data_IF_308238925906
#
_entry.id   IF_308238925906
#
_cell.length_a   1.000
_cell.length_b   1.000
_cell.length_c   1.000
_cell.angle_alpha   90.00
_cell.angle_beta   90.00
_cell.angle_gamma   90.00
#
_symmetry.space_group_name_H-M   'P 1'
#
loop_
_entity.id
_entity.type
_entity.pdbx_description
1 polymer ?
#
# COMPACT_ATOMS: atom_id res chain seq x y z
N UNK A 1 27.73 -3.29 -17.31
CA UNK A 1 26.56 -2.31 -16.51
C UNK A 1 24.98 -3.19 -16.79
N UNK A 2 24.36 -3.23 -15.66
CA UNK A 2 23.52 -4.19 -15.69
C UNK A 2 21.97 -3.44 -16.73
N UNK A 3 21.54 -4.55 -17.60
CA UNK A 3 20.47 -4.28 -18.50
C UNK A 3 19.46 -4.73 -18.06
N UNK A 4 18.21 -3.33 -17.35
CA UNK A 4 17.01 -3.61 -16.19
C UNK A 4 15.91 -3.64 -17.37
N UNK A 5 15.40 -4.57 -17.50
CA UNK A 5 14.02 -5.25 -18.27
C UNK A 5 12.65 -4.04 -17.82
N UNK A 6 12.37 -4.50 -16.41
CA UNK A 6 11.41 -4.38 -15.67
C UNK A 6 11.63 -4.22 -13.99
N UNK A 7 10.22 -3.89 -13.44
CA UNK A 7 10.17 -3.80 -11.67
C UNK A 7 9.82 -5.48 -12.08
N UNK A 8 10.03 -6.02 -12.13
CA UNK A 8 9.01 -7.65 -11.43
C UNK A 8 7.86 -7.48 -10.83
N UNK A 9 8.34 -7.52 -9.03
CA UNK A 9 7.20 -7.29 -7.82
C UNK A 9 7.91 -6.48 -6.76
N UNK A 10 7.03 -6.25 -5.92
CA UNK A 10 7.50 -5.83 -4.46
C UNK A 10 7.03 -6.67 -3.44
N UNK A 11 8.06 -6.86 -2.54
CA UNK A 11 7.73 -8.30 -1.68
C UNK A 11 7.50 -7.04 -0.14
N UNK A 12 6.88 -7.64 0.68
CA UNK A 12 6.29 -6.63 2.02
C UNK A 12 6.12 -7.51 2.88
N UNK A 13 6.47 -7.30 3.87
CA UNK A 13 6.28 -8.51 5.36
C UNK A 13 5.19 -8.17 6.23
N UNK A 14 4.11 -9.38 5.99
CA UNK A 14 2.93 -9.01 7.12
C UNK A 14 2.92 -9.85 7.98
N UNK A 15 2.22 -9.36 9.19
CA UNK A 15 2.21 -10.04 10.65
C UNK A 15 1.22 -11.16 10.90
N UNK A 16 -0.05 -11.05 10.10
CA UNK A 16 -0.93 -11.71 10.33
C UNK A 16 -2.50 -11.43 8.84
N UNK A 17 -1.84 -13.41 8.31
CA UNK A 17 -1.62 -13.27 6.82
C UNK A 17 -3.26 -12.86 6.65
N UNK A 18 -4.59 -13.00 7.05
CA UNK A 18 -6.01 -12.82 7.01
C UNK A 18 -6.32 -11.48 7.02
N UNK A 19 -5.71 -10.63 8.18
CA UNK A 19 -5.92 -9.28 8.17
C UNK A 19 -5.57 -8.10 6.73
N UNK A 20 -4.28 -9.36 6.38
CA UNK A 20 -3.27 -8.30 5.43
C UNK A 20 -4.41 -8.92 3.87
N UNK A 21 -4.80 -9.67 3.76
CA UNK A 21 -5.90 -10.35 2.59
C UNK A 21 -7.26 -9.32 2.52
N UNK A 22 -7.41 -8.76 3.57
CA UNK A 22 -8.39 -8.14 4.29
C UNK A 22 -8.30 -6.72 3.38
N UNK A 23 -7.25 -6.27 3.66
CA UNK A 23 -6.63 -4.94 3.59
C UNK A 23 -6.07 -5.14 1.63
N UNK A 24 -5.73 -5.82 1.41
CA UNK A 24 -5.33 -5.78 0.17
C UNK A 24 -6.03 -6.23 -0.99
N UNK A 25 -6.83 -7.23 -0.69
CA UNK A 25 -7.96 -7.70 -1.41
C UNK A 25 -9.37 -6.90 -1.38
N UNK A 26 -9.96 -6.57 -0.26
CA UNK A 26 -11.28 -5.94 -0.03
C UNK A 26 -10.99 -4.51 -0.08
N UNK A 27 -9.61 -3.82 0.89
CA UNK A 27 -10.55 -2.26 0.95
C UNK A 27 -9.53 -1.90 -0.47
N UNK A 28 -8.20 -2.53 -0.96
CA UNK A 28 -7.12 -1.89 -1.77
C UNK A 28 -8.52 -2.53 -3.36
N UNK A 29 -8.65 -3.26 -3.03
CA UNK A 29 -9.64 -4.23 -4.02
C UNK A 29 -8.04 -4.97 -5.27
N UNK A 30 -7.44 -5.70 -4.82
CA UNK A 30 -6.43 -6.27 -5.61
C UNK A 30 -7.00 -7.62 -6.14
N UNK A 31 -6.65 -8.43 -7.23
CA UNK A 31 -6.57 -9.20 -7.44
C UNK A 31 -5.73 -10.49 -6.85
N UNK A 32 -5.82 -11.66 -6.17
CA UNK A 32 -5.33 -12.07 -5.47
C UNK A 32 -5.10 -13.19 -6.63
N UNK A 33 -3.50 -13.78 -6.57
CA UNK A 33 -3.10 -14.70 -7.87
C UNK A 33 -2.55 -15.84 -7.59
N UNK A 34 -2.16 -16.89 -8.19
CA UNK A 34 -1.98 -17.88 -7.81
C UNK A 34 -0.41 -17.87 -6.99
N UNK A 35 -0.18 -18.44 -6.09
CA UNK A 35 1.45 -18.34 -5.32
C UNK A 35 2.05 -19.84 -5.29
N UNK A 36 3.18 -19.85 -5.27
CA UNK A 36 4.33 -21.28 -5.28
C UNK A 36 4.09 -21.76 -4.17
N UNK A 37 3.58 -23.14 -3.31
CA UNK A 37 3.70 -23.76 -2.59
C UNK A 37 4.73 -23.84 -1.81
N UNK A 38 5.39 -22.18 -0.89
CA UNK A 38 6.42 -22.26 -0.37
C UNK A 38 6.08 -22.65 1.28
N UNK A 39 7.19 -23.10 1.50
CA UNK A 39 7.30 -23.50 3.83
C UNK A 39 7.00 -22.28 4.39
N UNK A 40 6.74 -21.42 3.94
CA UNK A 40 6.19 -19.82 4.98
C UNK A 40 4.73 -19.84 4.27
N UNK A 41 4.00 -19.03 5.11
CA UNK A 41 2.94 -18.22 4.32
C UNK A 41 2.69 -17.01 3.77
N UNK A 42 2.34 -16.16 3.02
CA UNK A 42 2.05 -15.62 1.80
C UNK A 42 0.99 -15.28 1.18
N UNK A 43 0.65 -14.10 0.24
CA UNK A 43 -0.23 -14.28 -0.77
C UNK A 43 0.35 -13.36 -1.70
N UNK A 44 0.04 -13.56 -3.18
CA UNK A 44 0.43 -12.68 -4.20
C UNK A 44 -0.83 -12.25 -4.95
N UNK A 45 -0.87 -10.76 -5.12
CA UNK A 45 -1.71 -10.09 -5.62
C UNK A 45 -1.24 -9.13 -6.84
N UNK A 46 -1.77 -9.24 -7.94
CA UNK A 46 -1.76 -8.41 -9.02
C UNK A 46 -1.82 -7.17 -9.45
N UNK A 47 -0.80 -6.32 -9.51
CA UNK A 47 -1.14 -4.89 -9.60
C UNK A 47 -0.75 -4.30 -11.24
N UNK A 48 -1.69 -4.34 -11.69
CA UNK A 48 -1.81 -4.02 -13.41
C UNK A 48 -0.85 -4.96 -14.01
N UNK A 49 0.61 -5.01 -13.92
CA UNK A 49 0.95 -6.04 -15.18
C UNK A 49 2.53 -6.30 -14.00
N UNK A 50 1.70 -5.80 -12.44
CA UNK A 50 3.60 -6.45 -11.54
C UNK A 50 3.12 -7.19 -10.84
N UNK A 51 3.88 -7.52 -9.64
CA UNK A 51 3.18 -8.06 -8.71
C UNK A 51 3.40 -7.36 -7.17
N UNK A 52 2.44 -7.76 -6.35
CA UNK A 52 2.83 -7.50 -4.75
C UNK A 52 2.91 -8.86 -3.86
N UNK A 53 4.18 -9.31 -3.57
CA UNK A 53 3.91 -10.52 -2.79
C UNK A 53 3.88 -10.45 -1.25
N UNK A 54 3.11 -10.60 -0.18
CA UNK A 54 3.33 -10.79 1.28
C UNK A 54 3.44 -11.85 1.78
N UNK A 55 4.56 -11.67 2.72
CA UNK A 55 5.20 -12.21 3.30
C UNK A 55 5.12 -12.47 4.47
N UNK A 56 4.61 -13.30 5.17
CA UNK A 56 4.08 -13.39 6.61
C UNK A 56 5.22 -14.04 7.53
N UNK A 57 5.63 -12.68 8.43
CA UNK A 57 6.92 -12.70 9.33
C UNK A 57 6.68 -12.92 10.41
N UNK A 58 7.79 -13.48 11.13
CA UNK A 58 7.61 -14.19 12.46
C UNK A 58 7.86 -12.85 13.92
N UNK A 59 8.19 -11.57 13.08
CA UNK A 59 8.83 -10.19 13.89
C UNK A 59 7.75 -9.44 13.27
N UNK A 60 6.52 -9.56 14.13
CA UNK A 60 5.54 -8.59 13.16
C UNK A 60 5.85 -7.02 14.13
N UNK A 61 6.57 -7.06 14.58
CA UNK A 61 7.41 -5.27 15.63
C UNK A 61 8.04 -3.95 14.35
N UNK A 62 8.42 -4.96 13.31
CA UNK A 62 8.87 -3.96 12.60
C UNK A 62 8.97 -2.17 12.28
N UNK A 63 7.82 -2.08 12.12
CA UNK A 63 7.57 -0.65 11.97
C UNK A 63 6.42 0.30 13.34
N UNK A 64 7.31 1.18 13.66
CA UNK A 64 6.42 2.19 14.97
C UNK A 64 6.37 3.05 14.57
N UNK A 65 6.91 3.95 13.42
CA UNK A 65 6.54 5.08 12.93
C UNK A 65 4.78 5.39 12.57
N UNK A 66 4.88 6.36 12.10
CA UNK A 66 3.45 6.69 11.45
C UNK A 66 3.57 7.06 10.13
N UNK A 67 2.88 7.66 9.21
CA UNK A 67 2.83 7.62 8.05
C UNK A 67 3.89 8.87 7.91
N UNK A 68 5.07 7.77 6.98
CA UNK A 68 6.18 9.33 6.68
C UNK A 68 6.72 9.22 5.37
N UNK A 69 6.55 10.27 5.11
CA UNK A 69 7.84 9.75 3.45
C UNK A 69 8.84 9.45 3.51
N UNK A 70 9.96 9.15 4.21
CA UNK A 70 11.10 8.52 4.44
C UNK A 70 11.32 7.39 4.43
N UNK A 71 9.82 6.48 4.82
CA UNK A 71 9.72 5.26 4.87
C UNK A 71 9.73 4.38 3.42
N UNK A 72 10.70 3.01 3.14
CA UNK A 72 10.57 2.64 1.81
C UNK A 72 8.81 2.45 2.11
N UNK A 73 8.43 2.84 0.48
CA UNK A 73 7.31 2.36 0.11
C UNK A 73 6.94 2.42 -1.21
N UNK A 74 5.92 1.60 -2.00
CA UNK A 74 5.96 1.49 -3.44
C UNK A 74 4.58 2.33 -3.19
N UNK A 75 4.54 3.12 -4.60
CA UNK A 75 3.35 3.85 -5.26
C UNK A 75 2.54 3.16 -6.51
N UNK A 76 1.35 3.51 -6.32
CA UNK A 76 0.24 3.23 -7.37
C UNK A 76 -0.42 4.12 -7.92
N UNK A 77 -1.00 4.36 -9.05
CA UNK A 77 -1.42 5.57 -9.39
C UNK A 77 -2.35 5.05 -10.20
N UNK A 78 -3.69 5.96 -9.48
CA UNK A 78 -4.93 6.09 -9.81
C UNK A 78 -5.76 7.09 -10.65
N UNK A 79 -6.55 6.45 -11.58
CA UNK A 79 -7.29 7.32 -12.49
C UNK A 79 -7.74 8.42 -11.80
N UNK A 80 -8.28 8.65 -10.98
CA UNK A 80 -9.26 9.60 -9.87
C UNK A 80 -8.52 10.13 -8.50
N UNK A 81 -7.67 11.24 -8.31
CA UNK A 81 -7.63 11.50 -7.04
C UNK A 81 -8.82 11.90 -6.29
N UNK A 82 -10.11 12.17 -6.51
CA UNK A 82 -11.20 12.71 -5.78
C UNK A 82 -11.67 11.71 -5.53
N UNK A 83 -12.10 10.46 -6.25
CA UNK A 83 -12.83 9.62 -5.92
C UNK A 83 -11.81 8.37 -4.84
N UNK A 84 -10.72 8.25 -5.24
CA UNK A 84 -9.67 7.63 -4.37
C UNK A 84 -9.91 8.30 -2.97
N UNK A 85 -9.48 9.72 -2.81
CA UNK A 85 -10.01 10.18 -1.14
C UNK A 85 -11.02 9.54 -0.81
N UNK A 86 -11.68 9.97 -1.53
CA UNK A 86 -13.32 9.78 -0.91
C UNK A 86 -13.70 8.31 -0.37
N UNK A 87 -13.19 7.68 -1.55
CA UNK A 87 -13.20 5.97 -1.08
C UNK A 87 -13.09 5.58 0.16
N UNK A 88 -11.46 6.29 0.30
CA UNK A 88 -10.66 5.88 1.64
C UNK A 88 -10.87 6.29 2.89
N UNK A 89 -11.79 7.50 3.16
CA UNK A 89 -12.69 8.07 3.20
C UNK A 89 -13.73 7.26 3.78
N UNK A 90 -14.52 6.89 3.39
CA UNK A 90 -15.41 5.80 3.22
C UNK A 90 -14.87 4.41 4.32
N UNK A 91 -13.81 4.39 3.86
CA UNK A 91 -12.79 3.51 4.77
C UNK A 91 -12.62 3.36 6.26
N UNK A 92 -13.26 4.66 6.63
CA UNK A 92 -12.65 5.04 7.58
C UNK A 92 -10.87 5.58 8.28
N UNK A 93 -10.38 5.98 6.55
CA UNK A 93 -9.00 6.44 6.60
C UNK A 93 -9.26 8.20 6.89
N UNK A 94 -8.65 8.60 7.49
CA UNK A 94 -8.78 10.08 8.10
C UNK A 94 -7.09 10.86 8.37
N UNK A 95 -6.97 11.95 7.69
CA UNK A 95 -5.61 12.79 7.57
C UNK A 95 -5.89 13.65 8.79
N UNK A 96 -6.32 13.54 10.15
CA UNK A 96 -6.65 14.07 10.82
C UNK A 96 -6.69 13.35 12.34
N UNK A 97 -6.77 11.94 12.16
CA UNK A 97 -6.47 10.86 13.11
C UNK A 97 -5.30 10.00 13.48
N UNK A 98 -4.84 10.27 14.70
CA UNK A 98 -3.83 9.35 15.01
C UNK A 98 -4.21 8.32 16.38
N UNK A 99 -5.55 8.39 16.58
CA UNK A 99 -5.73 7.15 17.92
C UNK A 99 -5.74 6.28 16.95
N UNK A 100 -5.93 5.62 15.38
CA UNK A 100 -6.05 4.30 14.79
C UNK A 100 -4.82 4.30 13.66
N UNK A 101 -3.58 3.64 13.93
CA UNK A 101 -2.59 3.76 13.31
C UNK A 101 -2.70 3.19 12.02
N UNK A 102 -3.70 2.29 11.97
CA UNK A 102 -3.67 1.70 10.53
C UNK A 102 -4.90 2.20 9.96
N UNK A 103 -5.95 3.42 10.03
CA UNK A 103 -6.04 4.48 9.46
C UNK A 103 -5.85 5.43 9.15
N UNK A 104 -4.66 6.07 9.62
CA UNK A 104 -4.07 7.39 9.50
C UNK A 104 -3.67 7.53 7.79
N UNK A 105 -4.18 8.66 7.17
CA UNK A 105 -3.78 8.91 6.14
C UNK A 105 -2.94 10.44 5.91
N UNK A 106 -2.05 10.38 4.66
CA UNK A 106 -1.54 11.69 4.64
C UNK A 106 -1.97 12.38 3.13
N UNK A 107 -2.38 13.32 2.79
CA UNK A 107 -3.05 13.99 1.70
C UNK A 107 -2.17 15.11 1.42
N UNK A 108 -1.87 14.89 -0.06
CA UNK A 108 -0.54 15.90 -0.65
C UNK A 108 -1.41 16.10 -1.27
N UNK A 109 -2.58 17.40 -1.75
CA UNK A 109 -3.06 17.59 -3.35
C UNK A 109 -2.16 18.68 -4.12
N UNK A 110 -1.30 18.91 -3.36
CA UNK A 110 0.10 19.85 -4.00
C UNK A 110 1.28 19.71 -3.83
N UNK A 111 2.17 18.30 -4.16
CA UNK A 111 3.17 17.80 -4.10
C UNK A 111 4.10 18.59 -5.09
N UNK A 112 5.26 19.26 -4.49
CA UNK A 112 6.48 19.42 -5.27
C UNK A 112 7.11 18.29 -6.73
N UNK A 113 6.47 17.56 -6.73
CA UNK A 113 6.45 15.88 -7.67
C UNK A 113 5.65 16.59 -9.11
N UNK A 114 4.86 17.40 -8.64
CA UNK A 114 3.80 18.13 -10.02
C UNK A 114 2.76 17.09 -9.62
N UNK A 115 2.75 16.20 -9.05
CA UNK A 115 1.42 15.60 -8.85
C UNK A 115 0.76 15.14 -7.15
N UNK A 116 -0.75 15.13 -7.34
CA UNK A 116 -1.34 15.16 -6.03
C UNK A 116 -0.64 13.34 -5.15
N UNK A 117 -0.85 13.27 -4.50
CA UNK A 117 -0.39 12.22 -3.50
C UNK A 117 -1.36 11.68 -2.27
N UNK A 118 -1.54 10.75 -2.02
CA UNK A 118 -1.83 10.20 -0.78
C UNK A 118 -1.13 9.63 -0.02
N UNK A 119 -1.03 8.82 0.96
CA UNK A 119 0.24 8.24 1.73
C UNK A 119 -0.71 7.53 3.04
N UNK A 120 -0.48 6.11 3.02
CA UNK A 120 -1.53 5.71 4.12
C UNK A 120 -0.89 4.44 4.58
N UNK A 121 -0.89 3.73 5.75
CA UNK A 121 -0.23 2.41 6.19
C UNK A 121 -1.19 1.43 5.78
N UNK A 122 -0.75 0.09 5.75
CA UNK A 122 -1.52 -1.09 5.88
C UNK A 122 -1.61 -1.23 7.63
N UNK A 123 -2.11 -2.55 7.44
CA UNK A 123 -2.33 -3.20 9.27
C UNK A 123 -0.78 -3.23 9.49
N UNK A 124 -0.07 -3.84 9.15
CA UNK A 124 1.28 -3.74 9.49
C UNK A 124 2.40 -2.83 9.52
N UNK A 125 1.77 -1.35 9.02
CA UNK A 125 2.62 -0.24 8.92
C UNK A 125 3.59 0.02 7.88
N UNK A 126 3.14 -0.62 6.63
CA UNK A 126 3.95 -0.71 5.52
C UNK A 126 3.20 0.41 5.04
N UNK A 127 4.11 1.53 4.14
CA UNK A 127 3.60 2.84 3.49
C UNK A 127 3.24 2.23 2.51
N UNK A 128 2.20 3.20 1.77
CA UNK A 128 1.61 3.04 0.47
C UNK A 128 1.56 4.49 0.02
N UNK A 129 1.56 4.77 -1.30
CA UNK A 129 1.75 6.03 -2.19
C UNK A 129 0.39 5.24 -2.77
N UNK A 130 -0.32 6.62 -2.82
CA UNK A 130 -1.27 6.37 -3.58
C UNK A 130 -1.29 7.79 -4.37
N UNK A 131 -0.72 7.73 -5.96
CA UNK A 131 -1.11 9.49 -6.28
C UNK A 131 -1.98 9.07 -7.93
N UNK A 132 -2.52 10.38 -8.59
CA UNK A 132 -3.05 10.76 -9.79
C UNK A 132 -2.32 11.72 -10.58
N UNK A 133 -2.12 11.70 -11.83
CA UNK A 133 -1.75 11.98 -12.97
C UNK A 133 -2.06 14.26 -12.15
N UNK A 134 -2.95 14.50 -11.45
CA UNK A 134 -3.77 15.60 -11.14
C UNK A 134 -5.05 15.88 -10.20
N UNK A 135 -5.29 16.64 -9.71
CA UNK A 135 -6.47 16.74 -8.98
C UNK A 135 -8.01 16.90 -10.13
N UNK A 136 -8.31 15.71 -9.96
CA UNK A 136 -10.02 15.64 -11.00
C UNK A 136 -10.83 16.82 -10.54
#
# INVERSE_FOLDING_TARGET
MLEFETLHHVAIPVGDLARAKRFYGEILGLEEIARPNFPFAGAWYRIVDRELHLIVSRDPSFRTKGVTLEDGHFAVRVKSYRKTLAYLESKGFNATSTDEPGKSMRVNPSSVTGYPQIHILDPDRNVIEINAERVD
#
